data_IF_284123857698
#
_entry.id   IF_284123857698
#
_cell.length_a   1.000
_cell.length_b   1.000
_cell.length_c   1.000
_cell.angle_alpha   90.00
_cell.angle_beta   90.00
_cell.angle_gamma   90.00
#
_symmetry.space_group_name_H-M   'P 1'
#
loop_
_entity.id
_entity.type
_entity.pdbx_description
1 polymer ?
#
# COMPACT_ATOMS: atom_id res chain seq x y z
N UNK A 1 -16.25 21.19 -16.56
CA UNK A 1 -15.92 21.63 -18.29
C UNK A 1 -16.69 23.16 -18.36
N UNK A 2 -16.09 24.24 -18.07
CA UNK A 2 -17.15 25.89 -18.78
C UNK A 2 -17.04 25.84 -20.25
N UNK A 3 -18.49 25.85 -20.56
CA UNK A 3 -18.25 25.82 -22.16
C UNK A 3 -18.42 27.25 -22.34
N UNK A 4 -17.35 28.47 -22.80
CA UNK A 4 -17.86 29.67 -23.33
C UNK A 4 -19.17 29.52 -23.78
N UNK A 5 -20.13 30.86 -23.18
CA UNK A 5 -21.16 30.99 -23.70
C UNK A 5 -22.60 30.77 -23.82
N UNK A 6 -22.55 29.18 -22.51
CA UNK A 6 -23.18 28.58 -21.79
C UNK A 6 -24.28 29.37 -20.97
N UNK A 7 -25.80 28.97 -20.65
CA UNK A 7 -26.54 29.96 -19.41
C UNK A 7 -25.83 30.30 -18.41
N UNK A 8 -24.73 29.02 -17.82
CA UNK A 8 -24.01 29.38 -16.65
C UNK A 8 -22.86 30.49 -16.00
N UNK A 9 -22.44 30.18 -17.66
CA UNK A 9 -21.60 31.01 -17.93
C UNK A 9 -21.99 32.74 -17.97
N UNK A 10 -23.15 32.93 -18.70
CA UNK A 10 -23.66 34.38 -18.94
C UNK A 10 -24.40 34.63 -17.94
N UNK A 11 -25.06 33.91 -16.70
CA UNK A 11 -25.42 34.29 -15.32
C UNK A 11 -24.25 34.31 -14.46
N UNK A 12 -22.78 34.01 -14.31
CA UNK A 12 -21.76 34.13 -13.75
C UNK A 12 -21.29 35.89 -14.45
N UNK A 13 -21.48 35.78 -15.31
CA UNK A 13 -20.48 37.05 -16.50
C UNK A 13 -20.96 38.15 -16.07
N UNK A 14 -22.83 38.11 -15.28
CA UNK A 14 -23.62 39.28 -15.49
C UNK A 14 -24.75 39.76 -16.12
N UNK A 15 -24.30 38.31 -17.46
CA UNK A 15 -25.14 39.09 -18.75
C UNK A 15 -26.91 38.48 -18.34
N UNK A 16 -27.02 37.57 -18.10
CA UNK A 16 -28.26 36.85 -17.66
C UNK A 16 -28.65 37.05 -15.84
N UNK A 17 -29.90 37.30 -15.22
CA UNK A 17 -30.07 38.03 -14.09
C UNK A 17 -30.14 36.81 -13.37
N UNK A 18 -29.70 36.64 -11.79
CA UNK A 18 -29.90 35.18 -11.08
C UNK A 18 -30.99 34.53 -11.21
N UNK A 19 -32.26 35.16 -11.49
CA UNK A 19 -33.71 34.59 -11.54
C UNK A 19 -34.30 35.07 -12.73
N UNK A 20 -35.32 34.29 -13.37
CA UNK A 20 -36.08 34.55 -14.11
C UNK A 20 -37.03 33.74 -14.52
N UNK A 21 -38.53 34.88 -13.99
CA UNK A 21 -40.03 34.24 -14.02
C UNK A 21 -39.90 33.22 -15.04
N UNK A 22 -39.80 33.98 -16.31
CA UNK A 22 -40.31 33.67 -18.08
C UNK A 22 -38.65 33.65 -18.85
N UNK A 23 -38.32 32.91 -18.95
CA UNK A 23 -37.15 32.67 -19.84
C UNK A 23 -37.47 32.86 -21.45
N UNK A 24 -38.59 32.40 -21.94
CA UNK A 24 -38.73 32.96 -23.44
C UNK A 24 -39.42 33.90 -23.33
N UNK A 25 -39.67 35.05 -22.52
CA UNK A 25 -40.28 36.08 -22.77
C UNK A 25 -39.23 37.29 -22.76
N UNK A 26 -37.93 36.88 -21.80
CA UNK A 26 -36.90 37.59 -22.09
C UNK A 26 -35.97 37.59 -23.54
N UNK A 27 -35.55 38.64 -23.68
CA UNK A 27 -35.17 38.72 -25.62
C UNK A 27 -33.51 38.59 -25.57
N UNK A 28 -32.96 38.40 -24.12
CA UNK A 28 -31.31 37.74 -23.60
C UNK A 28 -31.52 36.30 -24.12
N UNK A 29 -32.20 35.87 -23.32
CA UNK A 29 -32.59 34.41 -23.04
C UNK A 29 -33.41 32.98 -24.12
N UNK A 30 -34.67 34.20 -25.07
CA UNK A 30 -35.77 33.34 -25.99
C UNK A 30 -34.65 32.75 -26.90
N UNK A 31 -33.36 33.01 -27.61
CA UNK A 31 -32.51 32.55 -28.58
C UNK A 31 -31.61 31.14 -28.31
N UNK A 32 -31.48 31.32 -27.05
CA UNK A 32 -30.44 30.46 -26.40
C UNK A 32 -30.98 29.38 -26.75
N UNK A 33 -29.86 28.51 -27.50
CA UNK A 33 -30.20 26.82 -27.48
C UNK A 33 -30.71 25.84 -26.31
N UNK A 34 -30.03 26.19 -25.16
CA UNK A 34 -29.97 25.31 -24.03
C UNK A 34 -31.54 25.59 -23.63
N UNK A 35 -32.08 26.56 -23.39
CA UNK A 35 -33.27 27.40 -23.25
C UNK A 35 -34.20 26.28 -24.21
N UNK A 36 -34.32 26.13 -25.10
CA UNK A 36 -35.39 25.29 -26.21
C UNK A 36 -34.59 24.00 -26.06
N UNK A 37 -33.52 23.46 -25.82
CA UNK A 37 -33.15 21.72 -25.97
C UNK A 37 -33.39 21.38 -24.59
N UNK A 38 -33.75 22.11 -23.51
CA UNK A 38 -33.99 21.83 -21.90
C UNK A 38 -35.46 22.18 -21.30
N UNK A 39 -36.13 22.70 -22.46
CA UNK A 39 -37.50 23.19 -22.51
C UNK A 39 -37.80 24.43 -20.95
N UNK A 40 -36.57 25.06 -20.90
CA UNK A 40 -36.36 26.02 -19.50
C UNK A 40 -37.96 26.91 -19.55
N UNK A 41 -38.53 26.93 -18.53
CA UNK A 41 -39.83 28.39 -18.77
C UNK A 41 -39.29 29.42 -17.86
N UNK A 42 -38.92 28.89 -16.65
CA UNK A 42 -38.17 29.89 -15.47
C UNK A 42 -36.88 29.37 -14.96
N UNK A 43 -35.99 30.14 -14.43
CA UNK A 43 -34.65 29.63 -13.23
C UNK A 43 -34.79 30.69 -12.32
N UNK A 44 -34.02 30.20 -11.26
CA UNK A 44 -33.57 30.72 -10.19
C UNK A 44 -32.17 30.16 -9.71
N UNK A 45 -30.94 31.11 -9.97
CA UNK A 45 -29.86 30.43 -9.74
C UNK A 45 -28.48 31.65 -8.96
N UNK A 46 -27.79 30.82 -8.27
CA UNK A 46 -26.54 31.99 -7.64
C UNK A 46 -25.38 31.19 -7.47
N UNK A 47 -24.24 32.16 -7.55
CA UNK A 47 -22.93 31.23 -7.65
C UNK A 47 -22.86 30.83 -6.19
N UNK A 48 -21.84 29.62 -5.89
CA UNK A 48 -21.31 29.06 -4.40
C UNK A 48 -20.18 29.78 -4.69
N UNK A 49 -19.71 30.86 -4.29
CA UNK A 49 -17.94 30.63 -4.08
C UNK A 49 -17.67 29.78 -2.90
N UNK A 50 -16.08 30.13 -3.25
CA UNK A 50 -15.31 29.65 -1.43
C UNK A 50 -14.82 30.96 -0.95
N UNK A 51 -14.37 31.11 0.20
CA UNK A 51 -14.40 31.83 1.23
C UNK A 51 -12.91 32.65 0.95
N UNK A 52 -12.54 32.42 -0.09
CA UNK A 52 -11.43 33.65 -1.10
C UNK A 52 -12.39 34.20 -2.34
N UNK A 53 -13.44 34.10 -2.07
CA UNK A 53 -14.57 34.68 -3.28
C UNK A 53 -14.28 34.02 -4.66
N UNK A 54 -13.61 33.11 -4.74
CA UNK A 54 -13.45 32.60 -6.34
C UNK A 54 -14.77 31.78 -6.77
N UNK A 55 -15.59 31.54 -7.99
CA UNK A 55 -16.70 30.90 -8.12
C UNK A 55 -16.50 29.46 -8.54
N UNK A 56 -17.02 28.25 -7.50
CA UNK A 56 -16.36 26.96 -7.57
C UNK A 56 -17.75 26.42 -8.82
N UNK A 57 -18.99 27.18 -8.16
CA UNK A 57 -20.09 26.43 -9.36
C UNK A 57 -21.65 27.16 -9.47
N UNK A 58 -22.37 27.11 -9.90
CA UNK A 58 -24.21 28.05 -10.00
C UNK A 58 -24.81 26.69 -8.90
N UNK A 59 -25.51 27.16 -7.87
CA UNK A 59 -26.76 26.97 -7.32
C UNK A 59 -28.33 26.88 -8.40
N UNK A 60 -29.05 26.32 -8.76
CA UNK A 60 -29.98 26.93 -9.22
C UNK A 60 -30.85 26.03 -9.47
N UNK A 61 -32.60 26.01 -9.28
CA UNK A 61 -33.88 25.52 -9.61
C UNK A 61 -34.25 25.62 -10.99
N UNK A 62 -34.61 24.60 -11.71
CA UNK A 62 -34.67 25.26 -13.04
C UNK A 62 -35.74 24.75 -12.92
N UNK A 63 -37.14 25.36 -13.74
CA UNK A 63 -38.74 25.17 -14.06
C UNK A 63 -38.82 24.94 -15.89
N UNK A 64 -39.09 23.81 -16.48
CA UNK A 64 -40.10 23.79 -17.56
C UNK A 64 -41.49 24.67 -17.91
N UNK A 65 -42.26 25.31 -16.83
CA UNK A 65 -42.99 26.22 -16.89
C UNK A 65 -42.53 27.62 -16.42
N UNK A 66 -43.44 28.82 -16.92
CA UNK A 66 -42.80 30.06 -16.34
C UNK A 66 -43.76 30.01 -14.89
N UNK A 67 -42.61 30.73 -14.01
CA UNK A 67 -43.40 30.99 -12.70
C UNK A 67 -43.55 32.47 -12.23
N UNK A 68 -44.85 33.32 -12.89
CA UNK A 68 -44.94 34.74 -12.66
C UNK A 68 -44.69 35.06 -10.99
N UNK A 69 -45.18 34.42 -10.02
CA UNK A 69 -44.70 34.55 -9.14
C UNK A 69 -43.38 34.34 -8.24
N UNK A 70 -42.46 34.04 -9.08
CA UNK A 70 -41.18 34.05 -9.62
C UNK A 70 -40.10 35.65 -9.21
N UNK A 71 -39.82 36.20 -7.35
CA UNK A 71 -39.65 37.49 -7.72
C UNK A 71 -38.46 37.45 -7.20
N UNK A 72 -37.44 38.70 -7.75
CA UNK A 72 -35.93 38.65 -7.23
C UNK A 72 -35.81 38.56 -5.93
N UNK A 73 -36.63 39.18 -4.90
CA UNK A 73 -36.51 39.19 -3.42
C UNK A 73 -36.64 37.37 -3.16
N UNK A 74 -37.08 36.36 -3.69
CA UNK A 74 -37.22 35.03 -3.46
C UNK A 74 -36.00 34.47 -3.90
N UNK A 75 -34.89 34.38 -4.26
CA UNK A 75 -33.57 34.07 -4.13
C UNK A 75 -32.80 34.34 -2.85
N UNK A 76 -33.45 34.71 -1.46
CA UNK A 76 -33.04 34.59 -0.24
C UNK A 76 -32.70 33.21 0.19
N UNK A 77 -33.61 32.28 0.20
CA UNK A 77 -33.45 31.12 0.23
C UNK A 77 -32.47 30.18 -0.67
N UNK A 78 -32.08 30.30 -1.89
CA UNK A 78 -31.18 29.57 -2.56
C UNK A 78 -29.05 30.42 -2.14
N UNK A 79 -29.57 31.87 -2.22
CA UNK A 79 -28.31 32.51 -1.35
C UNK A 79 -27.90 31.97 -0.01
N UNK A 80 -28.85 31.77 0.75
CA UNK A 80 -28.46 31.13 2.06
C UNK A 80 -27.97 29.62 2.10
N UNK A 81 -28.60 28.79 1.21
CA UNK A 81 -28.12 27.50 0.80
C UNK A 81 -26.80 27.37 0.15
N UNK A 82 -26.40 28.54 -0.98
CA UNK A 82 -25.31 28.58 -1.51
C UNK A 82 -24.06 29.28 -0.39
N UNK A 83 -24.11 29.81 0.74
CA UNK A 83 -23.58 30.35 2.04
C UNK A 83 -23.24 29.04 2.93
N UNK A 84 -24.23 28.18 3.14
CA UNK A 84 -23.72 27.19 3.79
C UNK A 84 -23.10 26.32 3.03
N UNK A 85 -23.10 25.96 1.37
CA UNK A 85 -22.59 25.02 0.71
C UNK A 85 -21.32 25.27 0.47
N UNK A 86 -20.51 27.01 0.80
CA UNK A 86 -19.54 27.60 0.81
C UNK A 86 -18.34 27.02 1.52
N UNK A 87 -19.04 26.67 3.21
CA UNK A 87 -18.01 26.04 4.07
C UNK A 87 -17.07 24.80 3.42
N UNK A 88 -18.47 23.98 3.02
CA UNK A 88 -18.30 22.40 2.37
C UNK A 88 -17.45 22.58 1.18
N UNK A 89 -17.84 23.41 0.09
CA UNK A 89 -17.07 23.57 -1.15
C UNK A 89 -15.85 23.59 -1.05
N UNK A 90 -14.93 24.36 -0.01
CA UNK A 90 -13.59 24.59 0.16
C UNK A 90 -12.82 23.00 0.65
N UNK A 91 -13.62 22.32 1.18
CA UNK A 91 -13.19 21.46 2.08
C UNK A 91 -13.18 20.39 0.63
N UNK A 92 -14.15 20.00 0.24
CA UNK A 92 -13.97 19.15 -1.21
C UNK A 92 -12.77 19.66 -2.13
N UNK A 93 -12.78 20.96 -2.29
CA UNK A 93 -11.44 20.95 -3.23
C UNK A 93 -10.26 21.36 -2.97
N UNK A 94 -9.94 21.23 -1.58
CA UNK A 94 -8.73 20.78 -0.48
C UNK A 94 -8.05 19.11 -1.03
N UNK A 95 -9.38 19.13 -0.24
CA UNK A 95 -9.36 17.58 -0.53
C UNK A 95 -8.71 16.74 -1.99
N UNK A 96 -9.93 17.18 -2.92
CA UNK A 96 -9.39 17.32 -4.84
C UNK A 96 -8.37 17.20 -4.89
N UNK A 97 -7.90 18.36 -4.56
CA UNK A 97 -6.50 18.92 -5.60
C UNK A 97 -5.40 18.22 -4.33
N UNK A 98 -5.15 17.82 -2.84
CA UNK A 98 -4.37 17.10 -2.15
C UNK A 98 -4.05 15.58 -2.68
N UNK A 99 -5.50 15.28 -2.86
CA UNK A 99 -5.46 13.91 -3.63
C UNK A 99 -4.79 13.51 -4.93
N UNK A 100 -5.46 14.75 -5.72
CA UNK A 100 -4.65 14.98 -7.22
C UNK A 100 -3.37 15.16 -7.41
N UNK A 101 -3.09 15.93 -6.22
CA UNK A 101 -1.56 16.08 -6.13
C UNK A 101 -0.70 14.82 -5.55
N UNK A 102 -0.77 14.35 -4.45
CA UNK A 102 -0.69 12.62 -4.11
C UNK A 102 -0.68 11.64 -5.32
N UNK A 103 -1.90 11.56 -6.06
CA UNK A 103 -2.01 11.08 -7.47
C UNK A 103 -1.32 10.83 -8.29
N UNK A 104 -0.64 12.39 -8.66
CA UNK A 104 0.12 12.68 -9.64
C UNK A 104 1.86 12.95 -9.31
N UNK A 105 2.02 12.86 -7.89
CA UNK A 105 3.74 12.20 -7.65
C UNK A 105 3.62 11.09 -7.81
N UNK A 106 2.49 9.99 -7.44
CA UNK A 106 3.09 8.48 -7.43
C UNK A 106 3.11 7.91 -8.64
N UNK A 107 2.58 8.53 -9.40
CA UNK A 107 2.37 8.71 -11.40
C UNK A 107 4.16 8.94 -11.56
N UNK A 108 4.47 10.12 -11.03
CA UNK A 108 5.84 10.48 -11.63
C UNK A 108 6.75 9.27 -11.39
N UNK A 109 6.59 8.73 -9.68
CA UNK A 109 7.58 7.70 -9.50
C UNK A 109 7.51 6.54 -10.28
N UNK A 110 5.95 5.95 -10.75
CA UNK A 110 5.73 4.81 -11.69
C UNK A 110 6.49 5.29 -13.09
N UNK A 111 6.16 6.26 -13.76
CA UNK A 111 7.39 6.79 -14.61
C UNK A 111 8.64 7.14 -14.74
N UNK A 112 9.04 7.19 -13.98
CA UNK A 112 10.38 6.94 -13.28
C UNK A 112 11.24 5.53 -13.39
N UNK A 113 10.29 4.54 -13.58
CA UNK A 113 10.49 3.07 -12.92
C UNK A 113 10.79 3.38 -11.59
N UNK A 114 10.03 4.29 -10.22
CA UNK A 114 10.42 3.73 -9.09
C UNK A 114 9.45 2.75 -9.07
N UNK A 115 10.01 2.28 -7.15
CA UNK A 115 10.74 2.46 -6.21
C UNK A 115 12.23 1.19 -6.80
N UNK A 116 13.79 2.34 -6.02
CA UNK A 116 14.43 1.75 -6.14
C UNK A 116 14.69 0.24 -5.22
N UNK A 117 15.26 -0.54 -5.05
CA UNK A 117 15.02 -1.63 -3.80
C UNK A 117 16.40 -1.98 -3.28
N UNK A 118 16.30 -2.13 -2.06
CA UNK A 118 17.71 -2.59 -1.73
C UNK A 118 17.38 -4.44 -1.04
N UNK A 119 18.31 -4.35 -0.72
CA UNK A 119 18.29 -6.25 -0.62
C UNK A 119 18.79 -6.70 0.78
N UNK A 120 18.22 -6.83 1.82
CA UNK A 120 18.92 -7.57 3.39
C UNK A 120 18.93 -8.93 3.10
N UNK A 121 19.39 -9.33 3.66
CA UNK A 121 20.17 -11.10 4.14
C UNK A 121 19.33 -11.59 4.79
N UNK A 122 18.46 -12.87 4.55
CA UNK A 122 18.47 -13.84 5.61
C UNK A 122 19.12 -15.01 6.14
N UNK A 123 19.45 -15.12 7.21
CA UNK A 123 20.53 -15.84 7.68
C UNK A 123 20.43 -16.93 8.61
N UNK A 124 20.79 -18.51 7.93
CA UNK A 124 20.41 -19.71 9.13
C UNK A 124 21.21 -19.34 10.36
N UNK A 125 20.89 -19.49 11.33
CA UNK A 125 21.67 -18.96 12.84
C UNK A 125 22.65 -19.98 13.18
N UNK A 126 22.23 -21.83 12.54
CA UNK A 126 22.89 -22.59 12.99
C UNK A 126 24.21 -22.31 12.03
N UNK A 127 24.31 -22.06 10.92
CA UNK A 127 25.09 -22.16 9.80
C UNK A 127 25.80 -20.82 9.71
N UNK A 128 24.94 -19.82 9.92
CA UNK A 128 25.68 -18.34 9.54
C UNK A 128 25.62 -17.88 8.03
N UNK A 129 24.91 -19.65 6.98
CA UNK A 129 24.76 -19.24 5.42
C UNK A 129 23.63 -17.96 5.15
N UNK A 130 23.48 -17.65 4.37
CA UNK A 130 22.72 -17.00 3.66
C UNK A 130 21.53 -17.73 3.02
N UNK A 131 20.67 -17.28 3.23
CA UNK A 131 19.73 -18.58 2.68
C UNK A 131 18.26 -17.80 1.97
N UNK A 132 17.91 -16.87 2.61
CA UNK A 132 17.09 -15.60 1.74
C UNK A 132 18.02 -14.00 1.10
N UNK A 133 16.98 -13.39 0.86
CA UNK A 133 17.44 -12.18 0.69
C UNK A 133 16.00 -11.44 0.05
N UNK A 134 15.75 -10.38 1.12
CA UNK A 134 14.06 -9.66 1.12
C UNK A 134 14.16 -7.96 -0.08
N UNK A 135 13.87 -8.15 -0.87
CA UNK A 135 13.89 -6.77 -1.56
C UNK A 135 13.02 -5.59 -0.91
N UNK A 136 13.48 -4.66 -0.63
CA UNK A 136 12.95 -3.15 0.24
C UNK A 136 12.73 -2.41 -0.55
N UNK A 137 11.92 -1.89 -0.97
CA UNK A 137 11.78 -0.24 -1.89
C UNK A 137 12.30 0.61 -0.94
N UNK A 138 12.91 1.57 -1.94
CA UNK A 138 13.41 2.32 -1.63
C UNK A 138 12.85 3.69 -2.53
N UNK A 139 12.87 4.92 -1.90
CA UNK A 139 12.36 6.06 -2.60
C UNK A 139 13.56 7.39 -2.41
N UNK A 140 14.58 7.80 -3.56
CA UNK A 140 14.82 8.67 -3.38
C UNK A 140 14.17 10.27 -2.64
N UNK A 141 12.70 10.28 -2.46
CA UNK A 141 12.15 11.62 -2.48
C UNK A 141 12.32 11.80 -1.19
N UNK A 142 13.11 12.77 -0.58
CA UNK A 142 12.51 13.47 0.65
C UNK A 142 12.01 12.83 2.12
N UNK A 143 11.42 13.89 2.99
CA UNK A 143 11.48 13.70 4.49
C UNK A 143 10.67 12.40 4.51
N UNK A 144 9.74 11.26 4.11
CA UNK A 144 8.86 10.50 3.93
C UNK A 144 9.42 8.42 4.20
N UNK A 145 8.94 8.23 4.75
CA UNK A 145 9.51 6.29 4.63
C UNK A 145 8.50 5.82 3.50
N UNK A 146 9.42 4.63 2.91
CA UNK A 146 8.82 3.95 2.30
C UNK A 146 7.14 3.51 2.26
N UNK A 147 6.71 2.83 3.50
CA UNK A 147 5.91 3.05 4.32
C UNK A 147 5.01 3.96 4.03
N UNK A 148 5.04 5.71 4.45
CA UNK A 148 4.05 6.62 4.04
C UNK A 148 3.43 6.43 2.14
N UNK A 149 4.70 5.98 1.84
CA UNK A 149 4.43 6.84 0.36
C UNK A 149 3.29 5.37 -0.27
N UNK A 150 3.45 4.37 0.20
CA UNK A 150 2.35 2.96 -0.07
C UNK A 150 1.28 3.83 0.72
N UNK A 151 1.15 4.18 1.86
CA UNK A 151 0.02 4.44 2.08
C UNK A 151 -0.22 5.52 1.62
N UNK A 152 0.02 6.43 1.12
CA UNK A 152 -0.28 8.00 0.55
C UNK A 152 -0.49 7.37 -1.18
N UNK A 153 -0.22 6.10 -1.52
CA UNK A 153 -0.52 5.96 -2.25
C UNK A 153 -2.04 4.82 -2.97
N UNK A 154 -2.10 3.75 -1.67
CA UNK A 154 -3.83 3.50 -1.00
C UNK A 154 -4.99 4.53 -1.03
N UNK A 155 -4.26 5.86 -0.55
CA UNK A 155 -5.61 6.71 0.21
C UNK A 155 -5.95 7.25 -1.76
N UNK A 156 -5.26 7.12 -3.16
CA UNK A 156 -6.02 7.48 -4.24
C UNK A 156 -5.81 6.01 -5.00
N UNK A 157 -5.50 5.05 -4.64
CA UNK A 157 -5.96 3.51 -5.60
C UNK A 157 -4.43 3.46 -6.03
N UNK A 158 -3.72 3.72 -5.86
CA UNK A 158 -2.42 3.74 -6.64
C UNK A 158 -1.33 3.02 -5.94
N UNK A 159 -2.07 1.73 -4.96
CA UNK A 159 -1.27 0.75 -4.42
C UNK A 159 -0.66 -0.26 -4.54
N UNK A 160 -1.81 -1.11 -5.35
CA UNK A 160 -1.28 -2.06 -5.67
C UNK A 160 -0.19 -1.92 -7.10
N UNK A 161 -0.13 -0.71 -8.11
CA UNK A 161 0.56 -0.27 -9.09
C UNK A 161 1.72 -0.24 -8.68
N UNK A 162 1.96 0.64 -7.48
CA UNK A 162 3.33 0.95 -6.90
C UNK A 162 3.84 -0.26 -6.27
N UNK A 163 3.47 -1.88 -5.69
CA UNK A 163 3.83 -2.55 -5.15
C UNK A 163 4.23 -3.75 -6.01
N UNK A 164 3.49 -3.80 -6.96
CA UNK A 164 4.04 -4.16 -8.50
C UNK A 164 5.01 -3.94 -9.46
N UNK A 165 5.21 -2.60 -9.46
CA UNK A 165 6.25 -1.85 -9.75
C UNK A 165 7.45 -2.33 -8.64
N UNK A 166 7.50 -2.45 -7.74
CA UNK A 166 8.18 -2.59 -6.62
C UNK A 166 8.64 -4.10 -7.14
N UNK A 167 7.95 -4.99 -6.79
CA UNK A 167 8.26 -6.19 -7.21
C UNK A 167 8.82 -6.51 -8.36
N UNK A 168 8.45 -6.14 -9.79
CA UNK A 168 8.87 -6.31 -11.14
C UNK A 168 10.66 -6.20 -10.60
N UNK A 169 10.78 -4.98 -10.33
CA UNK A 169 12.22 -4.19 -9.61
C UNK A 169 12.79 -5.02 -8.86
N UNK A 170 12.38 -5.74 -8.07
CA UNK A 170 13.32 -7.12 -7.23
C UNK A 170 13.37 -7.93 -7.73
N UNK A 171 12.40 -8.62 -9.09
CA UNK A 171 11.92 -9.96 -9.60
C UNK A 171 13.71 -9.93 -10.75
N UNK A 172 13.76 -8.44 -10.83
CA UNK A 172 14.91 -8.40 -12.18
C UNK A 172 16.33 -8.81 -11.13
N UNK A 173 16.34 -9.10 -10.65
CA UNK A 173 17.89 -9.54 -9.66
C UNK A 173 17.83 -11.16 -9.68
N UNK A 174 16.83 -11.60 -10.25
CA UNK A 174 16.89 -12.94 -9.65
C UNK A 174 17.39 -14.01 -10.77
N UNK A 175 17.81 -13.89 -11.88
CA UNK A 175 18.99 -14.38 -12.14
C UNK A 175 20.74 -14.48 -11.38
N UNK A 176 21.12 -13.21 -11.21
CA UNK A 176 22.15 -12.84 -10.10
C UNK A 176 21.89 -13.61 -9.05
N UNK A 177 20.87 -13.98 -8.01
CA UNK A 177 20.48 -14.82 -6.93
C UNK A 177 21.52 -16.25 -6.87
N UNK A 178 22.13 -16.68 -5.87
CA UNK A 178 22.62 -18.12 -5.88
C UNK A 178 21.26 -19.15 -6.15
N UNK A 179 21.59 -20.30 -6.91
CA UNK A 179 20.10 -21.02 -6.76
C UNK A 179 19.82 -21.64 -5.36
N UNK A 180 20.49 -21.25 -4.26
CA UNK A 180 20.00 -22.19 -2.98
C UNK A 180 19.74 -21.01 -2.01
N UNK A 181 19.32 -19.34 -2.72
CA UNK A 181 18.74 -18.23 -1.88
C UNK A 181 17.72 -18.22 -2.47
N UNK A 182 16.98 -17.81 -1.36
CA UNK A 182 15.09 -17.54 -2.00
C UNK A 182 14.94 -15.84 -1.90
N UNK A 183 14.58 -15.29 -3.23
CA UNK A 183 14.31 -13.40 -3.08
C UNK A 183 12.76 -13.58 -2.74
N UNK A 184 12.98 -12.60 -1.67
CA UNK A 184 11.36 -12.45 -0.78
C UNK A 184 10.72 -10.99 -1.19
N UNK A 185 9.59 -10.98 -2.29
CA UNK A 185 9.21 -9.60 -2.01
C UNK A 185 7.57 -9.30 -1.75
N UNK A 186 7.25 -8.32 -1.33
CA UNK A 186 6.91 -7.79 -0.31
C UNK A 186 5.34 -7.35 -1.39
N UNK A 187 4.30 -7.58 -0.99
CA UNK A 187 2.98 -7.67 -1.34
C UNK A 187 1.53 -7.52 -0.81
N UNK A 188 0.84 -6.55 -0.84
CA UNK A 188 -0.90 -6.43 -0.05
C UNK A 188 -1.39 -7.59 -0.76
N UNK A 189 -2.86 -7.74 0.17
CA UNK A 189 -3.64 -8.99 -0.15
C UNK A 189 -4.20 -8.06 -1.55
N UNK A 190 -4.39 -6.44 -1.99
CA UNK A 190 -4.62 -6.42 -3.08
C UNK A 190 -3.51 -6.46 -4.50
N UNK A 191 -2.78 -6.37 -3.96
CA UNK A 191 -1.21 -7.26 -5.23
C UNK A 191 -1.35 -8.25 -5.40
N UNK A 192 -1.40 -9.11 -4.11
CA UNK A 192 -1.79 -10.59 -4.79
C UNK A 192 -2.99 -10.87 -5.60
N UNK A 193 -4.07 -10.41 -5.36
CA UNK A 193 -5.25 -10.70 -5.91
C UNK A 193 -5.61 -9.97 -7.50
N UNK A 194 -4.27 -8.77 -7.88
CA UNK A 194 -4.67 -8.45 -8.93
C UNK A 194 -3.14 -8.78 -10.16
N UNK A 195 -3.33 -9.93 -10.03
CA UNK A 195 -2.10 -10.41 -11.06
C UNK A 195 -0.58 -10.43 -10.51
N UNK A 196 -0.58 -10.75 -9.65
CA UNK A 196 0.64 -11.26 -9.04
C UNK A 196 1.71 -12.24 -9.56
N UNK A 197 0.43 -13.91 -9.53
CA UNK A 197 1.29 -14.76 -10.10
C UNK A 197 1.58 -14.70 -11.44
N UNK A 198 0.85 -13.94 -12.81
CA UNK A 198 1.60 -13.97 -13.75
C UNK A 198 2.93 -13.39 -13.41
N UNK A 199 3.42 -12.36 -12.85
CA UNK A 199 4.51 -11.89 -12.77
C UNK A 199 5.53 -12.80 -12.04
N UNK A 200 5.20 -13.46 -10.90
CA UNK A 200 6.01 -14.34 -10.15
C UNK A 200 6.61 -15.49 -11.58
N UNK A 201 5.52 -15.89 -12.16
CA UNK A 201 5.29 -17.51 -12.75
C UNK A 201 6.06 -17.06 -14.09
N UNK A 202 6.03 -15.74 -14.82
CA UNK A 202 6.28 -15.08 -15.66
C UNK A 202 8.26 -14.95 -15.40
N UNK A 203 9.19 -15.53 -14.38
CA UNK A 203 9.98 -15.20 -14.00
C UNK A 203 10.96 -16.54 -14.31
N UNK A 204 9.98 -17.76 -14.81
CA UNK A 204 10.41 -19.18 -14.79
C UNK A 204 11.19 -19.62 -13.95
N UNK A 205 11.24 -19.29 -12.57
CA UNK A 205 11.49 -19.82 -11.40
C UNK A 205 10.71 -19.67 -10.02
N UNK A 206 9.55 -19.34 -10.32
CA UNK A 206 8.56 -19.42 -9.53
C UNK A 206 9.02 -19.75 -7.72
N UNK A 207 9.52 -21.09 -7.29
CA UNK A 207 10.14 -22.02 -6.28
C UNK A 207 11.19 -21.14 -5.85
N UNK A 208 11.85 -19.72 -6.26
CA UNK A 208 12.81 -19.40 -5.84
C UNK A 208 12.49 -18.12 -5.35
N UNK A 209 11.60 -17.86 -5.56
CA UNK A 209 10.78 -16.61 -4.69
C UNK A 209 9.73 -16.74 -3.68
N UNK A 210 9.78 -16.08 -2.45
CA UNK A 210 8.80 -16.02 -1.44
C UNK A 210 7.97 -14.85 -1.87
N UNK A 211 6.62 -14.86 -1.50
CA UNK A 211 5.70 -13.62 -1.13
C UNK A 211 5.37 -13.42 0.26
N UNK A 212 6.02 -11.78 0.43
CA UNK A 212 5.18 -11.81 2.05
C UNK A 212 4.03 -10.92 2.09
N UNK A 213 3.27 -11.64 2.33
CA UNK A 213 2.05 -10.42 2.64
C UNK A 213 2.36 -9.53 3.80
N UNK A 214 1.99 -8.59 3.85
CA UNK A 214 2.52 -7.18 4.35
C UNK A 214 1.13 -6.49 5.26
N UNK A 215 0.06 -7.24 5.11
CA UNK A 215 -0.84 -6.55 5.49
C UNK A 215 -2.06 -7.48 6.43
N UNK A 216 -1.93 -6.53 7.89
CA UNK A 216 -2.85 -7.11 9.00
C UNK A 216 -4.17 -7.35 9.37
N UNK A 217 -4.72 -6.98 8.32
CA UNK A 217 -6.55 -6.67 8.70
C UNK A 217 -7.56 -7.96 7.24
N UNK A 218 -7.96 -8.58 8.21
CA UNK A 218 -8.87 -9.34 7.51
C UNK A 218 -8.76 -10.40 6.52
N UNK A 219 -7.44 -10.84 6.50
CA UNK A 219 -6.96 -12.05 5.45
C UNK A 219 -7.69 -13.30 5.60
N UNK A 220 -8.91 -13.53 7.03
CA UNK A 220 -9.64 -14.92 7.19
C UNK A 220 -11.09 -14.63 6.17
N UNK A 221 -11.54 -13.35 5.55
CA UNK A 221 -12.72 -13.47 4.89
C UNK A 221 -12.04 -13.51 3.41
N UNK A 222 -11.15 -13.55 3.07
CA UNK A 222 -10.65 -13.58 1.62
C UNK A 222 -10.40 -14.18 0.91
N UNK A 223 -11.67 -15.15 0.41
CA UNK A 223 -11.51 -16.41 -0.63
C UNK A 223 -10.64 -15.99 -1.49
N UNK A 224 -10.74 -14.99 -2.27
CA UNK A 224 -9.93 -14.30 -3.65
C UNK A 224 -8.10 -14.57 -3.12
N UNK A 225 -8.13 -14.08 -1.78
CA UNK A 225 -6.42 -14.30 -1.33
C UNK A 225 -5.83 -15.51 -0.87
N UNK A 226 -6.92 -16.50 -0.81
CA UNK A 226 -7.21 -17.46 -0.33
C UNK A 226 -6.90 -18.28 -1.70
N UNK A 227 -7.38 -18.17 -2.44
CA UNK A 227 -7.07 -18.80 -4.23
C UNK A 227 -5.78 -18.01 -4.85
N UNK A 228 -5.49 -16.75 -4.82
CA UNK A 228 -4.22 -16.61 -5.06
C UNK A 228 -2.81 -17.56 -4.50
N UNK A 229 -2.77 -17.60 -3.11
CA UNK A 229 -2.02 -18.00 -2.52
C UNK A 229 -1.42 -19.46 -2.96
N UNK A 230 -2.98 -20.01 -2.81
CA UNK A 230 -2.70 -21.76 -3.36
C UNK A 230 -2.34 -21.38 -4.38
N UNK A 231 -2.79 -20.86 -5.57
CA UNK A 231 -2.52 -20.79 -6.98
C UNK A 231 -0.79 -20.59 -6.89
N UNK A 232 -0.09 -19.30 -6.14
CA UNK A 232 1.47 -19.28 -6.66
C UNK A 232 2.13 -19.95 -5.55
N UNK A 233 1.47 -21.11 -4.57
CA UNK A 233 2.22 -22.09 -3.88
C UNK A 233 2.04 -23.46 -4.77
N UNK A 234 1.15 -23.76 -5.77
CA UNK A 234 0.86 -24.51 -6.73
C UNK A 234 2.15 -24.29 -7.87
N UNK A 235 2.16 -23.59 -7.86
CA UNK A 235 3.57 -23.06 -8.83
C UNK A 235 5.25 -23.27 -7.93
N UNK A 236 5.15 -23.82 -7.01
CA UNK A 236 6.31 -23.47 -6.09
C UNK A 236 6.76 -22.24 -5.17
N UNK A 237 6.14 -21.10 -5.33
CA UNK A 237 6.27 -19.91 -4.87
C UNK A 237 6.03 -20.20 -3.48
N UNK A 238 6.78 -19.42 -2.59
CA UNK A 238 6.58 -19.62 -0.75
C UNK A 238 5.73 -18.61 -0.43
N UNK A 239 5.13 -18.63 0.52
CA UNK A 239 4.21 -17.36 1.10
C UNK A 239 4.49 -17.55 2.34
N UNK A 240 5.02 -16.10 2.68
CA UNK A 240 5.46 -15.55 3.94
C UNK A 240 4.31 -14.68 4.44
N UNK A 241 4.67 -14.80 6.07
CA UNK A 241 3.52 -13.53 6.97
C UNK A 241 4.66 -12.39 7.30
N UNK A 242 4.59 -11.53 7.41
CA UNK A 242 5.35 -10.47 8.33
C UNK A 242 4.34 -10.17 9.65
N UNK A 243 5.57 -9.52 10.38
CA UNK A 243 5.41 -8.84 11.67
C UNK A 243 4.44 -9.47 12.34
N UNK A 244 4.50 -10.88 12.75
CA UNK A 244 3.19 -12.61 13.67
C UNK A 244 4.11 -11.90 15.04
N UNK A 245 3.18 -10.64 16.00
CA UNK A 245 3.31 -10.88 17.32
C UNK A 245 2.84 -9.46 18.05
N UNK A 246 2.70 -8.55 16.91
CA UNK A 246 2.23 -6.96 17.36
C UNK A 246 0.43 -6.43 17.91
N UNK A 247 -0.35 -7.92 17.40
CA UNK A 247 -1.62 -7.39 17.61
C UNK A 247 -2.66 -8.79 17.16
N UNK A 248 -3.65 -8.89 17.30
CA UNK A 248 -4.24 -9.91 17.28
C UNK A 248 -4.92 -10.98 16.42
N UNK A 249 -4.20 -9.99 14.93
CA UNK A 249 -4.60 -10.68 13.64
C UNK A 249 -3.54 -11.98 13.45
N UNK A 250 -2.28 -11.23 14.06
CA UNK A 250 -1.51 -12.53 13.33
C UNK A 250 -1.30 -13.87 13.72
N UNK A 251 -2.38 -14.68 14.45
CA UNK A 251 -2.44 -16.42 14.69
C UNK A 251 -3.29 -16.27 13.82
N UNK A 252 -4.83 -15.57 13.65
CA UNK A 252 -5.44 -16.34 12.69
C UNK A 252 -4.77 -15.85 10.92
N UNK A 253 -4.17 -14.98 10.78
CA UNK A 253 -3.28 -15.64 9.50
C UNK A 253 -2.83 -16.79 9.39
N UNK A 254 -1.82 -17.25 10.28
CA UNK A 254 -1.48 -18.48 10.60
C UNK A 254 -1.95 -19.80 10.14
N UNK A 255 -3.51 -19.87 10.69
CA UNK A 255 -4.34 -20.95 10.53
C UNK A 255 -4.51 -20.62 9.34
N UNK A 256 -5.38 -19.75 8.46
CA UNK A 256 -5.72 -19.44 7.50
C UNK A 256 -4.64 -19.40 5.99
N UNK A 257 -3.33 -18.87 5.92
CA UNK A 257 -2.38 -18.92 5.15
C UNK A 257 -1.78 -20.17 5.12
N UNK A 258 -1.30 -20.42 5.96
CA UNK A 258 -0.53 -21.81 6.68
C UNK A 258 0.73 -21.36 6.02
N UNK A 259 1.33 -20.12 5.80
CA UNK A 259 2.58 -20.24 5.58
C UNK A 259 4.20 -20.48 5.37
N UNK A 260 4.53 -20.96 4.86
CA UNK A 260 5.91 -21.46 5.22
C UNK A 260 7.61 -20.82 5.86
N UNK A 261 6.74 -19.73 5.75
CA UNK A 261 7.70 -18.20 6.39
C UNK A 261 6.56 -17.45 7.16
N UNK A 262 6.97 -17.32 8.68
CA UNK A 262 6.81 -17.22 9.38
C UNK A 262 7.59 -15.49 10.17
N UNK A 263 7.55 -14.53 9.97
CA UNK A 263 8.69 -13.61 10.47
C UNK A 263 8.01 -12.66 11.79
N UNK A 264 8.97 -12.99 12.58
CA UNK A 264 8.97 -12.09 14.11
C UNK A 264 9.16 -11.09 14.31
N UNK A 265 8.06 -10.37 14.43
CA UNK A 265 8.09 -9.16 14.57
C UNK A 265 9.31 -8.47 15.66
N UNK A 266 10.62 -7.03 15.52
CA UNK A 266 11.29 -6.99 16.36
C UNK A 266 10.88 -6.44 17.29
N UNK A 267 9.37 -6.02 17.93
CA UNK A 267 8.91 -6.22 19.07
C UNK A 267 9.16 -7.23 19.88
N UNK A 268 9.08 -8.68 19.57
CA UNK A 268 9.29 -10.21 19.78
C UNK A 268 11.17 -9.70 20.07
N UNK A 269 11.80 -9.62 19.42
CA UNK A 269 13.08 -9.86 19.51
C UNK A 269 13.71 -8.63 20.58
N UNK A 270 13.47 -7.35 19.78
CA UNK A 270 14.51 -6.93 20.79
C UNK A 270 14.21 -6.98 22.42
N UNK A 271 15.67 -7.21 22.73
CA UNK A 271 15.60 -7.26 24.39
C UNK A 271 14.93 -8.42 24.63
N UNK A 272 15.33 -9.14 23.71
CA UNK A 272 14.46 -10.86 23.96
C UNK A 272 15.41 -11.67 25.01
N UNK A 273 17.02 -11.13 25.41
CA UNK A 273 17.52 -11.98 26.20
C UNK A 273 17.52 -11.82 27.77
N UNK A 274 16.59 -9.99 27.80
CA UNK A 274 16.17 -9.87 29.24
C UNK A 274 15.02 -10.23 29.46
N UNK A 275 14.02 -10.55 28.78
CA UNK A 275 12.86 -10.72 28.78
C UNK A 275 12.22 -12.33 28.52
N UNK A 276 11.97 -13.06 29.97
CA UNK A 276 11.30 -14.30 30.07
C UNK A 276 10.36 -14.38 29.31
N UNK A 277 9.19 -13.32 29.00
CA UNK A 277 8.00 -13.38 28.44
C UNK A 277 8.52 -13.34 26.87
N UNK A 278 8.79 -12.79 26.65
CA UNK A 278 9.43 -12.43 24.57
C UNK A 278 9.94 -13.54 24.57
N UNK A 279 11.05 -14.39 25.28
CA UNK A 279 11.45 -16.01 25.11
C UNK A 279 10.34 -16.78 25.25
N UNK A 280 9.59 -16.72 26.24
CA UNK A 280 8.50 -17.81 25.73
C UNK A 280 7.50 -17.78 24.69
N UNK A 281 6.92 -16.26 24.28
CA UNK A 281 6.48 -16.13 23.23
C UNK A 281 6.85 -16.54 21.80
N UNK A 282 8.21 -16.15 21.54
CA UNK A 282 9.19 -16.69 20.56
C UNK A 282 9.30 -18.06 20.33
N UNK A 283 9.37 -19.11 21.49
CA UNK A 283 9.48 -20.81 21.66
C UNK A 283 8.13 -20.77 21.29
N UNK A 284 6.73 -20.09 21.48
CA UNK A 284 5.59 -20.53 21.33
C UNK A 284 5.27 -20.65 19.87
N UNK A 285 5.77 -19.59 19.16
CA UNK A 285 5.89 -19.59 17.72
C UNK A 285 6.47 -20.36 16.91
N UNK A 286 7.57 -20.81 17.40
CA UNK A 286 8.91 -22.11 17.06
C UNK A 286 7.26 -23.11 16.30
N UNK A 287 6.82 -23.19 18.06
CA UNK A 287 5.96 -24.75 18.27
C UNK A 287 5.11 -24.32 16.97
N UNK A 288 4.53 -23.19 16.78
CA UNK A 288 2.79 -22.99 16.16
C UNK A 288 3.74 -23.21 14.70
N UNK A 289 4.76 -22.72 14.07
CA UNK A 289 5.09 -22.89 12.85
C UNK A 289 5.34 -24.31 12.37
N UNK A 290 6.19 -25.30 13.06
CA UNK A 290 6.53 -26.32 12.92
C UNK A 290 5.62 -27.37 12.73
N UNK A 291 3.81 -27.16 13.47
CA UNK A 291 2.93 -27.76 13.11
C UNK A 291 2.17 -27.04 11.60
N UNK A 292 2.07 -26.21 11.38
CA UNK A 292 1.73 -25.90 10.15
C UNK A 292 2.64 -26.27 9.43
N UNK A 293 3.71 -26.36 9.40
CA UNK A 293 5.06 -26.90 8.42
C UNK A 293 5.78 -26.20 7.61
N UNK A 294 5.92 -24.81 8.63
CA UNK A 294 6.21 -23.46 8.08
C UNK A 294 7.92 -23.32 9.49
N UNK A 295 8.79 -22.31 9.18
CA UNK A 295 9.62 -21.89 9.61
C UNK A 295 9.64 -20.41 10.26
N UNK A 296 10.15 -20.25 11.05
CA UNK A 296 10.60 -18.84 11.58
C UNK A 296 11.43 -17.96 11.24
N UNK A 297 11.47 -16.91 10.97
CA UNK A 297 12.46 -15.99 11.08
C UNK A 297 12.11 -14.90 11.91
N UNK A 298 13.39 -14.57 12.82
CA UNK A 298 13.48 -13.45 13.72
C UNK A 298 13.95 -12.67 13.43
N UNK A 299 12.91 -10.98 13.01
CA UNK A 299 13.80 -9.91 12.74
C UNK A 299 13.86 -8.63 13.70
N UNK A 300 14.81 -7.76 13.12
CA UNK A 300 15.70 -7.02 13.54
C UNK A 300 16.58 -7.12 15.09
N UNK A 301 17.43 -8.14 14.92
CA UNK A 301 18.67 -8.87 15.11
C UNK A 301 19.33 -7.51 14.97
N UNK A 302 20.10 -6.73 16.65
CA UNK A 302 20.82 -5.52 16.38
C UNK A 302 22.19 -6.35 17.28
N UNK A 303 22.14 -6.78 18.37
CA UNK A 303 22.87 -7.35 19.54
C UNK A 303 23.01 -8.94 19.26
N UNK A 304 24.41 -9.18 19.77
CA UNK A 304 24.62 -10.51 19.97
C UNK A 304 23.80 -11.32 21.19
N UNK A 305 23.59 -10.46 22.19
CA UNK A 305 22.58 -11.40 23.34
C UNK A 305 21.71 -11.74 22.87
N UNK A 306 20.55 -10.61 22.01
CA UNK A 306 19.40 -11.19 20.72
C UNK A 306 19.77 -12.11 19.98
N UNK A 307 20.58 -12.42 19.29
CA UNK A 307 20.71 -13.47 17.97
C UNK A 307 20.96 -14.87 19.54
N UNK A 308 21.73 -14.99 20.22
CA UNK A 308 21.72 -16.28 21.57
C UNK A 308 20.82 -16.77 21.47
N UNK A 309 19.62 -15.25 22.34
CA UNK A 309 18.36 -15.71 23.06
C UNK A 309 17.27 -16.11 21.60
N UNK A 310 17.52 -15.76 20.43
CA UNK A 310 16.49 -15.95 19.71
C UNK A 310 16.87 -17.64 19.06
N UNK A 311 18.04 -18.02 19.10
CA UNK A 311 18.60 -19.25 18.81
C UNK A 311 18.65 -20.04 19.75
N UNK A 312 18.54 -19.89 21.46
CA UNK A 312 17.79 -20.85 22.75
C UNK A 312 16.56 -20.83 22.47
N UNK A 313 15.67 -20.08 21.81
CA UNK A 313 14.76 -20.16 21.49
C UNK A 313 13.77 -21.33 20.43
N UNK A 314 14.79 -21.87 19.54
CA UNK A 314 14.68 -22.49 18.87
C UNK A 314 14.45 -22.07 17.64
N UNK A 315 14.48 -20.55 17.04
CA UNK A 315 14.25 -19.96 15.92
C UNK A 315 15.54 -20.38 14.68
N UNK A 316 15.07 -20.65 13.77
CA UNK A 316 16.29 -21.31 12.67
C UNK A 316 16.93 -20.33 12.13
N UNK A 317 16.07 -19.14 11.26
CA UNK A 317 16.46 -18.10 10.64
C UNK A 317 16.56 -16.68 11.58
N UNK A 318 16.89 -15.52 10.95
CA UNK A 318 17.16 -14.56 11.55
C UNK A 318 17.59 -13.61 10.82
N UNK A 319 16.80 -12.14 10.21
CA UNK A 319 17.38 -10.79 9.96
C UNK A 319 17.40 -9.70 10.45
N UNK A 320 18.65 -8.65 10.28
CA UNK A 320 18.80 -7.78 10.85
C UNK A 320 20.20 -7.45 10.56
N UNK A 321 20.55 -6.09 11.39
CA UNK A 321 21.36 -5.17 10.89
C UNK A 321 22.87 -5.96 11.79
N UNK A 322 23.02 -6.82 12.66
CA UNK A 322 23.97 -7.71 12.76
C UNK A 322 24.33 -8.61 11.83
N UNK A 323 23.34 -9.06 11.37
CA UNK A 323 23.63 -10.20 10.15
C UNK A 323 23.77 -9.76 8.81
N UNK A 324 23.03 -8.26 8.51
CA UNK A 324 23.49 -8.08 7.53
C UNK A 324 22.59 -6.70 7.36
N UNK A 325 23.34 -5.19 7.05
CA UNK A 325 22.30 -4.33 6.17
C UNK A 325 21.98 -4.52 5.15
N UNK A 326 20.73 -3.41 4.57
CA UNK A 326 20.22 -3.61 3.43
C UNK A 326 21.05 -2.46 2.49
N UNK A 327 21.38 -3.81 1.61
CA UNK A 327 22.58 -2.88 0.38
C UNK A 327 21.83 -2.70 -1.23
N UNK A 328 22.09 -1.88 -1.88
CA UNK A 328 21.83 -2.05 -3.09
C UNK A 328 22.57 -3.20 -3.82
N UNK A 329 23.07 -3.65 -3.90
CA UNK A 329 24.32 -4.79 -4.23
C UNK A 329 23.45 -6.20 -4.08
N UNK A 330 23.06 -7.25 -4.45
CA UNK A 330 22.72 -8.32 -4.66
C UNK A 330 23.66 -9.21 -4.55
N UNK A 331 25.37 -9.22 -4.73
CA UNK A 331 25.69 -9.86 -4.48
C UNK A 331 26.75 -10.11 -3.57
N UNK A 332 26.41 -8.49 -2.69
CA UNK A 332 26.79 -8.15 -1.63
C UNK A 332 26.05 -8.88 -0.34
N UNK A 333 24.39 -8.49 -0.51
CA UNK A 333 23.33 -9.04 0.67
C UNK A 333 23.64 -10.98 0.54
N UNK A 334 24.06 -11.44 -0.86
CA UNK A 334 24.01 -12.63 -0.87
C UNK A 334 25.43 -13.32 -0.02
N UNK A 335 26.52 -12.72 -0.19
CA UNK A 335 27.77 -13.04 0.55
C UNK A 335 27.66 -12.50 2.31
N UNK A 336 26.21 -11.43 2.50
CA UNK A 336 26.53 -11.64 3.98
C UNK A 336 27.51 -12.37 5.20
N UNK A 337 26.86 -13.21 5.15
CA UNK A 337 27.03 -14.23 6.30
C UNK A 337 28.47 -14.78 6.01
N UNK A 338 29.17 -14.54 5.30
CA UNK A 338 30.94 -14.59 5.14
C UNK A 338 31.38 -13.38 6.30
N UNK A 339 30.48 -12.72 6.21
CA UNK A 339 31.10 -11.39 7.14
C UNK A 339 30.46 -11.19 8.56
N UNK A 340 30.02 -12.22 9.01
CA UNK A 340 29.26 -12.59 10.49
C UNK A 340 30.94 -12.11 11.61
N UNK A 341 30.31 -11.22 12.52
CA UNK A 341 31.17 -11.05 13.41
C UNK A 341 31.90 -12.12 13.83
N UNK A 342 33.21 -12.27 14.49
CA UNK A 342 33.78 -13.77 15.03
C UNK A 342 33.14 -13.87 16.40
N UNK A 343 32.11 -12.99 16.86
CA UNK A 343 31.64 -13.59 18.37
C UNK A 343 30.29 -14.19 18.09
N UNK A 344 29.48 -13.98 16.95
CA UNK A 344 28.82 -14.59 16.41
C UNK A 344 29.07 -15.82 15.84
N UNK A 345 30.32 -16.10 15.03
CA UNK A 345 30.17 -17.17 14.50
C UNK A 345 31.30 -18.26 15.29
N UNK A 346 31.92 -17.63 16.80
CA UNK A 346 32.12 -18.75 17.74
C UNK A 346 31.04 -19.07 18.85
N UNK A 347 29.37 -18.32 18.50
CA UNK A 347 28.40 -19.12 18.83
C UNK A 347 27.66 -19.66 18.25
N UNK A 348 28.16 -20.13 16.80
CA UNK A 348 27.14 -21.21 16.61
C UNK A 348 27.42 -22.41 16.96
N UNK A 349 26.33 -23.34 16.97
CA UNK A 349 26.99 -24.95 17.31
C UNK A 349 27.80 -25.71 16.62
N UNK A 350 28.90 -26.05 17.15
CA UNK A 350 29.89 -26.99 16.08
C UNK A 350 29.43 -28.45 16.72
N UNK A 351 28.39 -28.61 15.58
CA UNK A 351 28.03 -30.10 15.36
C UNK A 351 27.45 -30.33 13.88
N UNK A 352 27.62 -31.65 13.46
CA UNK A 352 27.09 -31.75 12.24
C UNK A 352 25.56 -31.20 12.10
N UNK A 353 25.32 -30.56 11.36
CA UNK A 353 23.61 -30.25 11.01
C UNK A 353 23.17 -31.20 10.51
N UNK A 354 21.79 -31.89 10.82
CA UNK A 354 21.13 -32.79 10.38
C UNK A 354 20.37 -32.63 8.43
N UNK A 355 20.73 -33.73 7.84
CA UNK A 355 20.49 -33.17 6.06
C UNK A 355 19.31 -33.23 6.47
N UNK A 356 18.37 -32.47 6.77
CA UNK A 356 16.76 -32.04 6.77
C UNK A 356 16.48 -31.43 5.32
N UNK A 357 16.32 -32.21 4.37
CA UNK A 357 16.54 -31.12 2.72
C UNK A 357 16.73 -30.28 2.85
N UNK A 358 16.55 -29.36 1.58
CA UNK A 358 16.81 -28.12 1.33
C UNK A 358 16.02 -26.81 2.34
N UNK A 359 17.00 -25.83 2.72
CA UNK A 359 16.06 -24.88 3.30
C UNK A 359 15.23 -24.95 3.04
N UNK A 360 13.86 -24.75 3.73
CA UNK A 360 12.65 -24.32 3.70
C UNK A 360 12.45 -22.96 4.09
N UNK A 361 13.06 -21.56 3.74
CA UNK A 361 13.03 -20.64 3.15
C UNK A 361 11.77 -20.55 1.61
#
# INVERSE_FOLDING_TARGET
>A
MRRAGSLYDRILSGELPSLLPDVRGDPRTSDLPVVRELGIGSYAATPIVDTEGQVYGLLGGLSRQPCPTLHQSDGGFLRLLASFLTEFVIDLRQQWESRSAVWRQIRRLLDQGAPDVVFQPVVELATGRVVGVEGLARFLTGRHGPEDLFAAAGMVGLRPELEMAAVRNTLRVLPSVPGGVILTVNASPDTVTSGLIDVIVGTGAPERVAVEITEHDHIGDSQELLMATEALRGHGTHIAVDDVGSCYSGLEQLLHLRPEVIKMDRFITHRIHLDPARRAVAAGLTKVAAEIGGSVVAEGIESIPEFEAVADAGIPYGQGFLLGRPTAEIGEACSAGDRLPADVVAGLPRGPVSAAGAPRL
#
